data_IF_527487588386
#
_entry.id   IF_527487588386
#
_cell.length_a   1.000
_cell.length_b   1.000
_cell.length_c   1.000
_cell.angle_alpha   90.00
_cell.angle_beta   90.00
_cell.angle_gamma   90.00
#
_symmetry.space_group_name_H-M   'P 1'
#
loop_
_entity.id
_entity.type
_entity.pdbx_description
1 polymer ?
#
# COMPACT_ATOMS: atom_id res chain seq x y z
N UNK A 1 -79.89 23.84 -3.38
CA UNK A 1 -79.51 23.18 -4.69
C UNK A 1 -78.13 24.25 -4.90
N UNK A 2 -76.89 23.84 -5.27
CA UNK A 2 -75.73 23.93 -5.99
C UNK A 2 -74.72 23.43 -4.96
N UNK A 3 -74.16 22.29 -5.81
CA UNK A 3 -72.48 21.68 -5.69
C UNK A 3 -71.46 22.66 -5.71
N UNK A 4 -70.40 22.56 -5.21
CA UNK A 4 -69.24 22.40 -5.37
C UNK A 4 -67.76 21.55 -5.56
N UNK A 5 -67.31 21.35 -5.98
CA UNK A 5 -65.90 20.69 -5.91
C UNK A 5 -64.73 21.33 -5.58
N UNK A 6 -64.09 19.88 -5.30
CA UNK A 6 -62.47 20.07 -3.77
C UNK A 6 -61.80 20.75 -5.21
N UNK A 7 -60.26 21.49 -4.72
CA UNK A 7 -59.16 21.22 -5.07
C UNK A 7 -58.00 21.51 -3.93
N UNK A 8 -57.47 20.50 -3.64
CA UNK A 8 -56.20 20.43 -2.88
C UNK A 8 -55.01 20.63 -4.00
N UNK A 9 -54.54 21.95 -3.72
CA UNK A 9 -53.38 22.18 -4.33
C UNK A 9 -52.25 21.77 -3.31
N UNK A 10 -51.38 20.71 -3.72
CA UNK A 10 -50.14 20.64 -3.45
C UNK A 10 -48.90 21.42 -3.55
N UNK A 11 -47.92 21.89 -3.00
CA UNK A 11 -47.37 22.92 -3.22
C UNK A 11 -45.88 22.20 -4.31
N UNK A 12 -45.46 23.16 -5.19
CA UNK A 12 -45.04 22.98 -6.42
C UNK A 12 -43.15 23.25 -5.49
N UNK A 13 -42.76 22.18 -5.30
CA UNK A 13 -41.38 22.24 -4.91
C UNK A 13 -41.11 20.90 -4.52
N UNK A 14 -41.12 20.16 -5.65
CA UNK A 14 -40.23 19.31 -5.90
C UNK A 14 -39.70 18.98 -7.76
N UNK A 15 -39.35 19.70 -8.41
CA UNK A 15 -39.56 19.24 -9.73
C UNK A 15 -37.79 19.96 -10.44
N UNK A 16 -36.71 19.74 -9.34
CA UNK A 16 -35.60 20.72 -10.26
C UNK A 16 -34.22 19.42 -9.53
N UNK A 17 -34.21 18.49 -8.84
CA UNK A 17 -33.26 17.71 -8.46
C UNK A 17 -33.48 16.35 -8.75
N UNK A 18 -33.85 15.83 -10.20
CA UNK A 18 -32.99 14.71 -10.67
C UNK A 18 -33.19 15.26 -12.22
N UNK A 19 -32.12 15.16 -12.88
CA UNK A 19 -31.80 14.88 -14.26
C UNK A 19 -32.48 13.42 -14.84
N UNK A 20 -33.59 13.77 -15.59
CA UNK A 20 -34.02 12.53 -16.51
C UNK A 20 -33.30 11.81 -17.09
N UNK A 21 -32.35 10.50 -16.66
CA UNK A 21 -31.61 9.78 -17.02
C UNK A 21 -32.14 9.08 -18.25
N UNK A 22 -31.69 9.48 -19.35
CA UNK A 22 -32.33 9.24 -20.53
C UNK A 22 -31.23 7.98 -21.66
N UNK A 23 -32.17 7.33 -21.84
CA UNK A 23 -31.31 6.41 -22.44
C UNK A 23 -29.98 6.12 -23.66
N UNK A 24 -30.34 7.44 -24.04
CA UNK A 24 -29.04 8.05 -25.20
C UNK A 24 -27.88 8.64 -24.46
N UNK A 25 -27.69 8.91 -23.02
CA UNK A 25 -26.92 9.71 -22.06
C UNK A 25 -25.82 8.86 -21.53
N UNK A 26 -25.62 7.75 -22.01
CA UNK A 26 -24.93 6.21 -21.74
C UNK A 26 -23.47 5.89 -22.53
N UNK A 27 -22.92 7.45 -22.59
CA UNK A 27 -20.87 7.43 -23.16
C UNK A 27 -20.42 6.57 -22.02
N UNK A 28 -20.28 5.26 -22.34
CA UNK A 28 -19.55 4.57 -22.17
C UNK A 28 -18.26 5.25 -21.63
N UNK A 29 -17.92 5.52 -20.14
CA UNK A 29 -16.96 6.09 -19.10
C UNK A 29 -15.90 5.50 -19.32
N UNK A 30 -14.71 4.91 -20.46
CA UNK A 30 -13.99 3.72 -20.33
C UNK A 30 -13.42 4.59 -19.38
N UNK A 31 -13.61 3.54 -18.05
CA UNK A 31 -12.53 3.52 -16.77
C UNK A 31 -11.24 3.06 -17.34
N UNK A 32 -10.20 3.91 -17.54
CA UNK A 32 -9.16 3.63 -17.76
C UNK A 32 -8.50 2.55 -17.39
N UNK A 33 -8.10 1.76 -17.82
CA UNK A 33 -7.30 0.24 -16.90
C UNK A 33 -6.49 0.60 -15.99
N UNK A 34 -6.51 0.29 -14.89
CA UNK A 34 -5.27 0.41 -13.90
C UNK A 34 -3.89 0.18 -14.62
N UNK A 35 -3.31 1.11 -14.28
CA UNK A 35 -2.10 1.53 -14.68
C UNK A 35 -1.17 0.06 -14.59
N UNK A 36 -0.62 -0.60 -14.99
CA UNK A 36 -0.02 -1.55 -14.65
C UNK A 36 1.21 -1.39 -13.66
N UNK A 37 1.30 -1.90 -12.86
CA UNK A 37 2.24 -1.56 -11.68
C UNK A 37 3.89 -0.95 -12.84
N UNK A 38 4.22 0.02 -12.13
CA UNK A 38 5.48 0.27 -12.95
C UNK A 38 6.64 -0.47 -12.29
N UNK A 39 7.32 -1.47 -13.54
CA UNK A 39 8.22 -2.17 -12.94
C UNK A 39 9.45 -2.22 -12.56
N UNK A 40 10.19 -2.30 -11.46
CA UNK A 40 11.17 -1.88 -11.27
C UNK A 40 12.68 -2.49 -11.79
N UNK A 41 12.26 -3.04 -12.63
CA UNK A 41 13.66 -3.44 -13.64
C UNK A 41 14.47 -2.28 -13.87
N UNK A 42 15.66 -2.74 -14.27
CA UNK A 42 16.75 -1.39 -14.71
C UNK A 42 16.30 -1.42 -16.10
N UNK A 43 15.51 -0.10 -16.31
CA UNK A 43 15.50 0.74 -17.46
C UNK A 43 16.52 1.69 -18.11
N UNK A 44 17.20 0.85 -18.76
CA UNK A 44 18.44 1.58 -19.83
C UNK A 44 18.29 3.04 -19.93
N UNK A 45 18.45 4.13 -19.55
CA UNK A 45 18.37 5.70 -19.83
C UNK A 45 16.66 6.35 -19.83
N UNK A 46 16.08 5.43 -18.34
CA UNK A 46 15.01 5.91 -17.49
C UNK A 46 15.53 6.83 -16.46
N UNK A 47 15.12 8.05 -16.16
CA UNK A 47 15.41 8.32 -14.45
C UNK A 47 14.31 7.21 -13.17
N UNK A 48 15.23 6.47 -12.74
CA UNK A 48 14.40 5.74 -11.65
C UNK A 48 13.95 6.65 -10.65
N UNK A 49 12.81 6.14 -10.40
CA UNK A 49 12.42 6.98 -9.12
C UNK A 49 13.07 6.68 -7.65
N UNK A 50 13.63 7.58 -6.79
CA UNK A 50 14.04 7.61 -5.25
C UNK A 50 13.83 6.03 -4.90
N UNK A 51 12.77 5.61 -4.81
CA UNK A 51 12.47 4.34 -4.41
C UNK A 51 12.99 3.13 -4.64
N UNK A 52 13.16 3.69 -5.82
CA UNK A 52 13.13 2.21 -7.17
C UNK A 52 15.23 1.96 -7.05
N UNK A 53 15.87 3.29 -6.64
CA UNK A 53 16.95 3.15 -6.82
C UNK A 53 17.42 2.62 -5.64
N UNK A 54 17.15 2.74 -4.23
CA UNK A 54 17.36 2.53 -3.15
C UNK A 54 17.43 1.00 -3.15
N UNK A 55 16.11 -0.08 -3.63
CA UNK A 55 15.64 -1.04 -3.43
C UNK A 55 16.80 -1.94 -4.87
N UNK A 56 17.53 -1.17 -5.57
CA UNK A 56 18.11 -1.51 -6.62
C UNK A 56 19.66 -1.80 -6.00
N UNK A 57 19.90 -0.52 -5.31
CA UNK A 57 21.22 -0.51 -4.88
C UNK A 57 21.85 -1.02 -3.34
N UNK A 58 20.28 -1.11 -2.53
CA UNK A 58 20.98 -1.52 -1.37
C UNK A 58 20.25 -2.98 -0.52
N UNK A 59 19.17 -3.40 -1.67
CA UNK A 59 18.71 -4.44 -1.05
C UNK A 59 18.91 -5.29 -2.51
N UNK A 60 19.42 -4.46 -3.80
CA UNK A 60 19.18 -6.03 -4.62
C UNK A 60 18.02 -6.43 -5.48
N UNK A 61 17.04 -5.56 -5.01
CA UNK A 61 15.62 -5.83 -5.72
C UNK A 61 15.14 -5.30 -6.63
N UNK A 62 14.94 -5.84 -7.74
CA UNK A 62 14.61 -5.70 -9.04
C UNK A 62 13.54 -6.13 -10.18
N UNK A 63 13.00 -6.61 -9.56
CA UNK A 63 11.96 -7.67 -10.12
C UNK A 63 10.38 -7.24 -9.48
N UNK A 64 10.31 -6.39 -8.50
CA UNK A 64 9.02 -6.61 -7.70
C UNK A 64 8.28 -5.28 -7.88
N UNK A 65 6.92 -4.99 -8.77
CA UNK A 65 5.96 -4.40 -8.83
C UNK A 65 6.24 -3.09 -7.95
N UNK A 66 6.17 -1.69 -8.20
CA UNK A 66 5.82 -0.51 -7.17
C UNK A 66 4.83 0.54 -7.98
N UNK A 67 4.13 1.00 -6.63
CA UNK A 67 3.15 1.92 -6.77
C UNK A 67 3.33 3.13 -5.73
N UNK A 68 4.93 3.98 -6.05
CA UNK A 68 5.15 5.05 -4.44
C UNK A 68 5.26 5.99 -5.69
N UNK A 69 3.90 6.75 -5.86
CA UNK A 69 4.01 8.06 -6.81
C UNK A 69 4.64 8.95 -5.70
N UNK A 70 5.77 9.68 -6.93
CA UNK A 70 6.60 11.22 -6.37
C UNK A 70 5.59 12.39 -5.41
N UNK A 71 4.43 12.04 -6.42
CA UNK A 71 3.42 13.46 -6.12
C UNK A 71 2.78 13.09 -4.60
N UNK A 72 2.59 11.71 -4.53
CA UNK A 72 2.37 11.29 -2.70
C UNK A 72 3.35 11.17 -1.92
N UNK A 73 4.29 11.10 -2.33
CA UNK A 73 5.75 11.13 -1.51
C UNK A 73 5.83 12.25 -0.65
N UNK A 74 5.76 13.36 -2.03
CA UNK A 74 5.54 14.69 -1.38
C UNK A 74 4.36 15.34 -1.22
N UNK A 75 3.09 15.13 -0.65
CA UNK A 75 1.90 14.93 -0.43
C UNK A 75 2.46 14.59 1.34
N UNK A 76 2.34 13.45 1.17
CA UNK A 76 3.21 13.18 2.98
C UNK A 76 4.16 13.46 3.60
N UNK A 77 5.14 14.28 3.18
CA UNK A 77 6.32 14.71 3.18
C UNK A 77 5.63 16.07 3.79
N UNK A 78 4.93 16.56 4.09
CA UNK A 78 3.99 17.57 4.50
C UNK A 78 4.10 17.33 5.88
N UNK A 79 3.64 16.39 6.31
CA UNK A 79 3.46 15.70 7.51
C UNK A 79 4.65 15.73 8.15
N UNK A 80 4.57 16.09 10.29
CA UNK A 80 5.56 15.87 11.11
C UNK A 80 6.60 14.78 10.92
N UNK A 81 7.38 15.24 10.41
CA UNK A 81 8.49 14.08 9.49
C UNK A 81 10.07 14.39 10.67
N UNK A 82 10.39 13.21 11.09
CA UNK A 82 11.73 13.27 11.79
C UNK A 82 12.76 12.99 10.39
N UNK A 83 12.83 12.35 9.42
CA UNK A 83 13.50 11.74 8.52
C UNK A 83 12.48 11.78 7.27
N UNK A 84 13.24 11.86 5.83
CA UNK A 84 12.68 11.93 4.79
C UNK A 84 12.42 10.32 4.37
N UNK A 85 11.61 10.40 3.12
CA UNK A 85 10.79 9.14 2.74
C UNK A 85 11.70 7.64 2.41
N UNK A 86 13.14 8.20 1.74
CA UNK A 86 13.98 7.12 1.54
C UNK A 86 14.65 6.46 3.00
N UNK A 87 14.64 7.34 4.45
CA UNK A 87 15.09 6.79 5.21
C UNK A 87 13.90 5.94 5.75
N UNK A 88 12.47 6.56 5.21
CA UNK A 88 11.51 5.41 6.13
C UNK A 88 11.19 3.84 5.30
N UNK A 89 11.56 4.21 4.09
CA UNK A 89 11.42 3.25 3.15
C UNK A 89 12.49 2.18 3.57
N UNK A 90 14.04 2.49 3.76
CA UNK A 90 15.04 1.94 4.37
C UNK A 90 14.93 0.91 5.89
N UNK A 91 14.06 2.07 6.47
CA UNK A 91 13.92 1.55 7.95
C UNK A 91 12.79 -0.08 7.94
N UNK A 92 11.59 0.38 7.02
CA UNK A 92 10.95 -0.60 6.47
C UNK A 92 11.24 -1.69 6.00
N UNK A 93 12.36 -1.98 4.68
CA UNK A 93 12.66 -3.01 4.55
C UNK A 93 13.73 -3.76 5.11
N UNK A 94 14.34 -2.90 5.92
CA UNK A 94 15.37 -3.72 7.15
C UNK A 94 13.92 -4.18 8.43
N UNK A 95 13.23 -3.35 8.92
CA UNK A 95 12.43 -4.66 9.70
C UNK A 95 11.93 -5.25 8.83
N UNK A 96 10.94 -5.45 7.59
CA UNK A 96 10.32 -6.72 6.59
C UNK A 96 11.57 -8.05 6.86
N UNK A 97 13.37 -7.48 7.06
CA UNK A 97 13.97 -8.64 6.62
C UNK A 97 14.68 -8.92 7.80
N UNK A 98 14.53 -8.74 8.92
CA UNK A 98 15.31 -8.59 10.09
C UNK A 98 14.20 -8.98 11.82
N UNK A 99 12.75 -8.57 10.85
CA UNK A 99 12.30 -8.57 12.48
C UNK A 99 10.96 -9.51 12.00
N UNK A 100 11.10 -10.11 13.49
CA UNK A 100 10.45 -11.45 13.30
C UNK A 100 10.17 -11.96 14.53
N UNK A 101 9.54 -10.78 15.68
CA UNK A 101 8.85 -10.59 16.86
C UNK A 101 7.02 -11.07 16.71
N UNK A 102 6.61 -10.35 15.76
CA UNK A 102 5.50 -10.96 15.19
C UNK A 102 5.24 -12.24 14.38
N UNK A 103 4.19 -12.93 14.75
CA UNK A 103 4.18 -14.71 14.35
C UNK A 103 3.64 -14.32 12.66
N UNK A 104 2.93 -13.57 11.91
CA UNK A 104 2.24 -12.95 11.08
C UNK A 104 3.38 -12.11 10.16
N UNK A 105 4.40 -11.85 10.82
CA UNK A 105 5.57 -11.05 9.35
C UNK A 105 5.97 -12.20 8.72
N UNK A 106 6.81 -11.35 7.94
CA UNK A 106 7.22 -12.74 6.49
C UNK A 106 8.31 -12.87 6.97
N UNK A 107 9.09 -12.67 7.47
CA UNK A 107 10.36 -13.38 8.33
C UNK A 107 10.02 -14.59 8.57
N UNK A 108 9.15 -14.49 9.79
CA UNK A 108 8.37 -15.60 10.83
C UNK A 108 7.53 -16.34 10.08
N UNK A 109 7.05 -16.11 8.81
CA UNK A 109 6.38 -16.89 8.05
C UNK A 109 7.77 -17.58 7.31
N UNK A 110 8.49 -17.21 6.87
CA UNK A 110 9.87 -17.85 5.87
C UNK A 110 10.47 -18.81 7.15
N UNK A 111 10.78 -18.38 7.97
CA UNK A 111 11.21 -19.24 9.14
C UNK A 111 10.43 -20.53 9.63
N UNK A 112 8.96 -20.10 9.59
CA UNK A 112 8.29 -21.62 9.54
C UNK A 112 8.53 -22.17 8.99
N UNK A 113 8.10 -21.85 7.64
CA UNK A 113 8.61 -22.79 6.29
C UNK A 113 9.92 -23.24 6.06
N UNK A 114 10.87 -23.30 6.45
CA UNK A 114 11.94 -23.99 7.00
C UNK A 114 12.14 -25.04 7.89
N UNK A 115 11.03 -24.84 8.74
CA UNK A 115 11.20 -25.19 10.21
C UNK A 115 11.77 -24.83 11.12
N UNK A 116 12.25 -23.72 10.92
CA UNK A 116 13.27 -23.39 12.13
C UNK A 116 12.76 -23.17 13.72
N UNK A 117 13.55 -23.47 14.72
CA UNK A 117 13.10 -23.57 16.32
C UNK A 117 12.66 -22.23 16.28
N UNK A 118 11.51 -22.13 17.82
CA UNK A 118 11.18 -21.35 18.24
C UNK A 118 12.33 -19.77 18.81
N UNK A 119 13.47 -20.61 18.70
CA UNK A 119 14.81 -19.58 18.50
C UNK A 119 15.24 -20.00 17.37
N UNK A 120 15.41 -19.27 16.34
CA UNK A 120 15.75 -19.37 15.44
C UNK A 120 17.81 -19.18 15.08
N UNK A 121 18.43 -19.92 14.86
CA UNK A 121 19.71 -19.77 14.67
C UNK A 121 20.33 -18.95 13.94
N UNK A 122 21.50 -18.19 14.27
CA UNK A 122 21.62 -17.42 12.84
C UNK A 122 22.09 -17.81 11.19
N UNK A 123 21.87 -19.15 11.05
CA UNK A 123 21.80 -19.93 9.90
C UNK A 123 20.62 -19.95 9.48
N UNK A 124 19.51 -20.32 9.84
CA UNK A 124 17.95 -20.36 9.78
C UNK A 124 17.71 -18.58 9.83
N UNK A 125 18.13 -17.55 10.26
CA UNK A 125 17.57 -16.42 9.56
C UNK A 125 18.33 -15.59 8.38
N UNK A 126 19.24 -16.43 8.27
CA UNK A 126 20.56 -15.95 7.11
C UNK A 126 19.18 -16.33 5.73
N UNK A 127 18.78 -17.82 5.77
CA UNK A 127 18.35 -18.31 5.23
C UNK A 127 16.91 -18.06 4.65
N UNK A 128 16.08 -17.91 5.87
CA UNK A 128 14.76 -17.34 5.61
C UNK A 128 15.15 -15.90 4.94
N UNK A 129 15.83 -15.16 5.28
CA UNK A 129 16.28 -13.55 5.07
C UNK A 129 16.74 -13.68 3.09
N UNK A 130 17.22 -14.87 2.89
CA UNK A 130 17.24 -15.16 1.62
C UNK A 130 16.15 -15.42 0.69
N UNK A 131 15.49 -16.38 1.23
CA UNK A 131 14.12 -16.63 1.04
C UNK A 131 13.28 -15.54 0.80
N UNK A 132 13.19 -14.69 1.80
CA UNK A 132 12.61 -13.43 1.66
C UNK A 132 12.92 -12.17 0.06
N UNK A 133 14.20 -12.53 0.41
CA UNK A 133 14.72 -11.34 -0.56
C UNK A 133 14.57 -12.35 -2.07
N UNK A 134 14.65 -13.00 -2.09
CA UNK A 134 13.88 -14.16 -3.14
C UNK A 134 12.78 -13.59 -3.55
N UNK A 135 11.80 -14.02 -2.48
CA UNK A 135 10.16 -13.36 -2.58
C UNK A 135 10.25 -11.99 -2.80
N UNK A 136 10.83 -11.45 -2.48
CA UNK A 136 10.70 -9.39 -2.99
C UNK A 136 11.01 -9.63 -4.76
N UNK A 137 12.00 -10.47 -5.04
CA UNK A 137 12.21 -10.45 -6.42
C UNK A 137 11.49 -11.40 -7.31
N UNK A 138 10.14 -11.53 -7.06
CA UNK A 138 9.12 -12.18 -8.20
C UNK A 138 8.35 -11.26 -8.55
N UNK A 139 7.60 -11.30 -9.74
CA UNK A 139 7.11 -10.39 -10.72
C UNK A 139 5.52 -10.85 -9.76
N UNK A 140 5.13 -11.30 -9.10
CA UNK A 140 3.79 -11.15 -8.29
C UNK A 140 4.32 -10.35 -6.81
N UNK A 141 5.78 -9.90 -6.51
CA UNK A 141 5.44 -9.22 -5.38
C UNK A 141 5.55 -7.72 -5.88
N UNK A 142 4.65 -6.99 -4.84
CA UNK A 142 4.41 -5.88 -4.93
C UNK A 142 4.76 -5.21 -3.58
N UNK A 143 5.01 -3.75 -3.89
CA UNK A 143 5.40 -2.39 -2.60
C UNK A 143 4.54 -1.37 -3.27
N UNK A 144 3.81 -0.78 -2.20
CA UNK A 144 3.20 0.09 -2.70
C UNK A 144 2.48 1.37 -1.11
N UNK A 145 3.06 1.99 -1.39
CA UNK A 145 3.02 3.58 -0.07
C UNK A 145 1.16 3.20 -0.58
N UNK A 146 1.27 3.19 1.28
CA UNK A 146 -0.36 3.30 1.42
C UNK A 146 -1.00 4.77 1.65
N UNK A 147 -1.98 5.30 1.07
CA UNK A 147 -2.70 6.12 0.35
C UNK A 147 -3.21 6.50 1.40
N UNK A 148 -3.80 8.06 2.35
CA UNK A 148 -5.26 7.88 2.67
C UNK A 148 -6.02 7.93 2.35
N UNK A 149 -7.43 7.20 2.62
CA UNK A 149 -8.81 7.00 2.64
C UNK A 149 -8.74 6.00 0.99
N UNK A 150 -7.86 5.09 0.48
CA UNK A 150 -8.14 4.27 -0.25
C UNK A 150 -7.30 2.79 -0.28
N UNK A 151 -6.84 1.78 -1.14
CA UNK A 151 -6.87 0.39 -0.85
C UNK A 151 -5.57 0.25 0.34
N UNK A 152 -5.60 -0.96 0.47
CA UNK A 152 -4.32 -1.64 1.33
C UNK A 152 -3.91 -1.00 2.75
N UNK A 153 -5.39 -0.09 2.93
CA UNK A 153 -5.12 0.34 4.29
C UNK A 153 -4.62 -1.15 5.86
N UNK A 154 -3.80 -0.16 6.42
CA UNK A 154 -3.17 -1.17 7.67
C UNK A 154 -4.25 -1.70 8.10
N UNK A 155 -4.19 -3.22 9.63
CA UNK A 155 -5.17 -3.84 9.91
C UNK A 155 -5.35 -3.08 11.28
N UNK A 156 -4.26 -2.70 11.91
CA UNK A 156 -4.15 -2.24 13.03
C UNK A 156 -4.73 -0.86 13.23
N UNK A 157 -5.38 0.41 12.35
CA UNK A 157 -5.92 1.41 12.42
C UNK A 157 -4.45 2.43 12.12
N UNK A 158 -3.50 2.27 11.71
CA UNK A 158 -2.31 2.74 11.55
C UNK A 158 -2.80 4.06 10.61
N UNK A 159 -2.63 5.21 11.22
CA UNK A 159 -2.64 6.44 10.45
C UNK A 159 -1.35 6.97 9.93
N UNK A 160 -2.06 7.44 8.46
CA UNK A 160 -0.81 7.30 7.32
C UNK A 160 -0.20 9.49 7.68
N UNK A 161 -0.93 10.05 8.95
CA UNK A 161 -0.49 11.07 8.92
C UNK A 161 0.42 11.31 10.48
N UNK A 162 0.63 9.95 10.83
CA UNK A 162 1.61 9.61 11.85
C UNK A 162 2.79 8.80 11.71
N UNK A 163 2.51 7.87 10.21
CA UNK A 163 3.35 6.46 10.18
C UNK A 163 3.56 7.00 8.54
N UNK A 164 4.80 6.75 8.09
CA UNK A 164 5.14 6.01 6.52
C UNK A 164 4.64 4.40 7.06
N UNK A 165 3.37 4.40 6.03
CA UNK A 165 2.93 2.60 5.79
C UNK A 165 3.10 2.60 4.70
N UNK A 166 3.48 0.91 4.47
CA UNK A 166 4.02 0.26 3.16
C UNK A 166 3.33 -0.79 3.17
N UNK A 167 2.39 -0.99 1.80
CA UNK A 167 1.71 -2.17 1.81
C UNK A 167 2.72 -3.02 1.35
N UNK A 168 3.07 -4.93 1.47
CA UNK A 168 3.47 -5.35 0.60
C UNK A 168 2.91 -6.37 0.36
N UNK A 169 2.49 -7.22 -1.09
CA UNK A 169 2.24 -8.06 -1.49
C UNK A 169 3.07 -9.58 -1.90
N UNK A 170 3.58 -10.31 -1.26
CA UNK A 170 4.70 -11.10 -1.30
C UNK A 170 4.32 -12.76 -1.38
N UNK A 171 4.18 -13.09 -3.00
CA UNK A 171 3.66 -14.66 -2.80
C UNK A 171 2.25 -14.82 -3.02
N UNK A 172 1.42 -13.59 -2.75
CA UNK A 172 -0.38 -13.41 -2.73
C UNK A 172 -0.73 -13.42 -1.24
N UNK A 173 0.37 -12.82 -0.84
CA UNK A 173 -0.40 -12.89 1.24
C UNK A 173 0.05 -11.21 0.87
N UNK A 174 -0.87 -10.01 2.22
CA UNK A 174 -0.54 -9.04 2.46
C UNK A 174 -0.24 -9.13 3.94
N UNK A 175 1.29 -8.10 3.30
CA UNK A 175 1.61 -7.50 4.47
C UNK A 175 1.81 -5.78 5.15
N UNK A 176 2.34 -5.31 6.08
CA UNK A 176 2.14 -3.96 6.10
C UNK A 176 2.97 -3.83 7.01
N UNK A 177 4.41 -2.76 6.54
CA UNK A 177 5.22 -2.24 7.36
C UNK A 177 5.09 -1.00 7.67
N UNK A 178 5.46 -0.77 9.02
CA UNK A 178 5.03 0.67 9.89
C UNK A 178 6.08 1.16 10.21
N UNK A 179 6.57 2.60 9.77
CA UNK A 179 7.22 3.65 10.31
C UNK A 179 7.02 4.91 10.76
N UNK A 180 6.92 4.70 12.26
CA UNK A 180 6.90 6.00 12.71
C UNK A 180 7.32 7.65 12.58
N UNK A 181 6.46 8.24 11.94
CA UNK A 181 7.34 9.55 11.24
C UNK A 181 8.15 10.40 12.74
N UNK A 182 7.76 10.19 14.39
CA UNK A 182 8.74 10.96 14.85
C UNK A 182 10.22 10.00 15.42
N UNK A 183 10.24 9.04 15.02
CA UNK A 183 11.14 7.90 15.04
C UNK A 183 11.43 7.54 16.47
N UNK A 184 10.35 8.02 17.11
CA UNK A 184 10.39 7.41 18.86
C UNK A 184 10.02 5.92 18.53
N UNK A 185 9.64 5.28 17.92
CA UNK A 185 9.08 3.96 17.75
C UNK A 185 9.50 3.14 16.99
N UNK A 186 10.36 2.09 16.97
CA UNK A 186 11.02 1.03 15.70
C UNK A 186 9.66 0.59 14.41
N UNK A 187 10.19 1.06 13.84
CA UNK A 187 9.72 0.21 12.50
C UNK A 187 9.52 -1.55 12.71
N UNK A 188 8.21 -1.76 12.24
CA UNK A 188 7.47 -2.94 12.64
C UNK A 188 6.75 -3.50 11.72
N UNK A 189 6.84 -5.15 11.28
CA UNK A 189 6.11 -5.80 10.08
C UNK A 189 5.34 -6.67 10.79
N UNK A 190 4.14 -6.34 9.95
CA UNK A 190 2.96 -7.91 10.24
C UNK A 190 2.00 -8.10 9.05
N UNK A 191 1.70 -9.21 8.72
CA UNK A 191 0.67 -9.99 7.98
C UNK A 191 -0.64 -10.14 8.45
N UNK A 192 -1.30 -10.35 7.35
CA UNK A 192 -2.57 -11.15 7.60
C UNK A 192 -2.80 -12.52 8.30
N UNK A 193 -3.66 -12.02 9.20
CA UNK A 193 -3.87 -13.41 9.91
C UNK A 193 -4.25 -14.97 9.28
#
# INVERSE_FOLDING_TARGET
MISAAAFTLAPAYAAAWAPEVNLETITVTEVPAPVRAEISGPRDGQNYSGAEELLIKEFAVTEIGLDIPESEVMRQTSYDNAFCFEHALRLALTALLEDHSDRTSPLAKELAAIGAPEKPSKSDLKRARQRLLEALNRRDSFLSMVHPYKQYQPLNGELVEKNWVFFLRLSGKSYWAVVDRSGEKPAYVYGMN
#
